data_IF_912826979817
#
_entry.id   IF_912826979817
#
_cell.length_a   1.000
_cell.length_b   1.000
_cell.length_c   1.000
_cell.angle_alpha   90.00
_cell.angle_beta   90.00
_cell.angle_gamma   90.00
#
_symmetry.space_group_name_H-M   'P 1'
#
loop_
_entity.id
_entity.type
_entity.pdbx_description
1 polymer ?
#
# COMPACT_ATOMS: atom_id res chain seq x y z
N UNK A 1 18.83 12.77 8.14
CA UNK A 1 18.08 13.12 7.08
C UNK A 1 17.22 11.32 7.24
N UNK A 2 15.85 11.53 7.23
CA UNK A 2 14.78 10.47 6.99
C UNK A 2 15.22 10.24 5.70
N UNK A 3 13.92 9.06 5.45
CA UNK A 3 14.09 8.48 4.16
C UNK A 3 12.57 7.53 3.96
N UNK A 4 11.69 7.74 3.30
CA UNK A 4 10.57 7.28 2.58
C UNK A 4 10.92 6.38 1.36
N UNK A 5 9.98 4.87 1.00
CA UNK A 5 9.85 3.96 0.12
C UNK A 5 8.53 4.12 0.06
N UNK A 6 7.65 4.30 -1.22
CA UNK A 6 6.50 4.24 -1.16
C UNK A 6 6.24 3.40 -2.54
N UNK A 7 5.54 2.08 -2.44
CA UNK A 7 5.55 0.89 -3.48
C UNK A 7 4.14 1.06 -3.69
N UNK A 8 3.63 1.09 -4.84
CA UNK A 8 2.36 1.14 -5.20
C UNK A 8 2.36 -0.34 -5.81
N UNK A 9 1.25 -0.91 -5.81
CA UNK A 9 1.06 -2.75 -6.19
C UNK A 9 -0.28 -2.75 -6.61
N UNK A 10 0.06 -3.60 -7.37
CA UNK A 10 -1.74 -4.68 -7.98
C UNK A 10 -1.66 -5.65 -6.94
N UNK A 11 -2.56 -5.98 -5.95
CA UNK A 11 -2.23 -6.89 -4.68
C UNK A 11 -2.29 -8.46 -5.34
N UNK A 12 -3.24 -8.50 -6.05
CA UNK A 12 -3.05 -9.82 -7.05
C UNK A 12 -1.85 -10.44 -7.65
N UNK A 13 -1.33 -9.37 -8.27
CA UNK A 13 0.07 -9.61 -9.19
C UNK A 13 1.25 -9.75 -7.95
N UNK A 14 1.58 -9.28 -6.63
CA UNK A 14 2.63 -9.29 -5.92
C UNK A 14 2.05 -11.48 -5.75
N UNK A 15 3.01 -11.99 -5.79
CA UNK A 15 3.16 -13.25 -5.38
C UNK A 15 3.35 -14.16 -3.79
N UNK A 16 2.72 -15.10 -3.60
CA UNK A 16 2.76 -15.31 -2.32
C UNK A 16 1.51 -15.35 -1.35
N UNK A 17 1.18 -15.73 0.14
CA UNK A 17 0.07 -15.59 0.76
C UNK A 17 -0.13 -13.48 0.87
N UNK A 18 -1.44 -13.22 1.54
CA UNK A 18 -1.06 -12.19 1.70
C UNK A 18 -0.93 -11.37 3.02
N UNK A 19 -0.59 -12.38 3.48
CA UNK A 19 0.15 -11.95 5.22
C UNK A 19 1.67 -12.03 5.36
N UNK A 20 2.19 -11.98 4.14
CA UNK A 20 3.87 -12.08 3.62
C UNK A 20 4.29 -10.86 2.50
N UNK A 21 3.22 -11.06 1.77
CA UNK A 21 3.35 -9.66 0.69
C UNK A 21 3.79 -8.63 1.43
N UNK A 22 3.41 -7.77 2.23
CA UNK A 22 3.77 -6.69 2.52
C UNK A 22 5.28 -6.51 2.72
N UNK A 23 5.80 -7.67 3.94
CA UNK A 23 7.27 -7.51 4.28
C UNK A 23 7.82 -8.19 2.79
N UNK A 24 7.51 -9.41 1.66
CA UNK A 24 8.26 -9.45 1.06
C UNK A 24 8.49 -8.22 -0.27
N UNK A 25 8.06 -7.26 -0.16
CA UNK A 25 8.06 -5.99 -0.87
C UNK A 25 9.13 -5.12 0.07
N UNK A 26 8.62 -4.86 0.96
CA UNK A 26 9.24 -4.14 1.84
C UNK A 26 11.22 -4.80 1.89
N UNK A 27 11.18 -6.14 1.79
CA UNK A 27 12.67 -5.93 1.43
C UNK A 27 13.29 -6.23 0.44
N UNK A 28 12.46 -6.52 -0.46
CA UNK A 28 12.75 -5.69 -1.87
C UNK A 28 13.25 -4.42 -2.09
N UNK A 29 12.41 -3.60 -1.72
CA UNK A 29 12.71 -1.84 -1.88
C UNK A 29 13.81 -1.71 -0.92
N UNK A 30 13.53 -2.20 0.47
CA UNK A 30 14.63 -1.36 1.52
C UNK A 30 16.18 -2.34 0.59
N UNK A 31 16.15 -3.29 -0.33
CA UNK A 31 17.95 -3.59 -0.87
C UNK A 31 17.81 -3.16 -1.87
N UNK A 32 16.89 -2.50 -2.80
CA UNK A 32 17.00 -1.16 -3.78
C UNK A 32 17.86 0.09 -2.89
N UNK A 33 17.18 0.43 -1.99
CA UNK A 33 17.08 1.89 -1.39
C UNK A 33 18.52 1.80 -0.51
N UNK A 34 18.43 0.70 0.16
CA UNK A 34 19.30 0.87 1.31
C UNK A 34 20.52 -0.34 1.46
N UNK A 35 19.95 -1.21 0.42
CA UNK A 35 21.23 -2.65 0.15
C UNK A 35 21.08 -3.60 1.41
N UNK A 36 19.80 -3.76 2.39
CA UNK A 36 19.57 -4.61 3.44
C UNK A 36 18.26 -4.52 3.57
N UNK A 37 17.51 -5.90 4.32
CA UNK A 37 15.77 -6.24 4.27
C UNK A 37 15.53 -5.01 5.28
N UNK A 38 14.29 -5.20 5.70
CA UNK A 38 13.60 -4.37 6.29
C UNK A 38 13.74 -5.08 7.71
N UNK A 39 14.01 -3.90 8.79
CA UNK A 39 14.50 -4.26 9.85
C UNK A 39 13.86 -3.19 10.95
N UNK A 40 12.81 -3.51 11.61
CA UNK A 40 12.45 -2.75 12.67
C UNK A 40 12.68 -2.41 13.73
N UNK A 41 14.20 -3.34 13.68
CA UNK A 41 14.78 -2.66 15.34
C UNK A 41 15.84 -1.60 14.83
N UNK A 42 16.09 -1.23 13.53
CA UNK A 42 16.81 -0.49 13.12
C UNK A 42 15.72 0.31 13.08
N UNK A 43 14.50 1.09 13.29
CA UNK A 43 13.19 2.05 13.49
C UNK A 43 13.07 2.14 11.84
N UNK A 44 12.61 0.90 11.22
CA UNK A 44 12.25 0.85 10.15
C UNK A 44 10.76 1.06 10.54
N UNK A 45 9.65 1.52 9.34
CA UNK A 45 7.84 1.62 9.75
C UNK A 45 7.53 0.84 8.39
N UNK A 46 6.45 0.03 8.70
CA UNK A 46 6.08 -0.27 7.75
C UNK A 46 4.39 0.04 7.68
N UNK A 47 3.87 0.89 6.41
CA UNK A 47 2.49 1.07 6.71
C UNK A 47 1.86 0.69 5.19
N UNK A 48 0.44 -0.09 5.42
CA UNK A 48 0.05 -0.66 4.37
C UNK A 48 -1.46 0.05 4.32
N UNK A 49 -1.46 0.89 3.06
CA UNK A 49 -3.03 1.53 2.73
C UNK A 49 -3.47 0.23 1.63
N UNK A 50 -4.81 -0.42 2.08
CA UNK A 50 -5.54 -0.82 1.14
C UNK A 50 -5.03 -2.20 1.64
N UNK A 51 -5.89 -3.46 1.09
CA UNK A 51 -5.61 -4.68 1.09
C UNK A 51 -5.14 -5.93 0.35
N UNK A 52 -4.67 -6.49 0.63
CA UNK A 52 -4.39 -7.57 -0.55
C UNK A 52 -5.15 -7.89 -1.00
N UNK A 53 -6.36 -7.86 -1.87
CA UNK A 53 -7.62 -8.42 -2.61
C UNK A 53 -7.45 -8.42 -4.39
N UNK A 54 -7.78 -8.97 -4.79
CA UNK A 54 -7.79 -9.23 -6.16
C UNK A 54 -8.52 -7.55 -6.91
N UNK A 55 -7.75 -7.42 -8.06
CA UNK A 55 -8.17 -5.90 -9.01
C UNK A 55 -8.13 -4.89 -7.92
N UNK A 56 -7.82 -4.89 -6.35
CA UNK A 56 -7.37 -3.62 -5.48
C UNK A 56 -5.82 -3.13 -5.84
N UNK A 57 -5.72 -1.70 -5.98
CA UNK A 57 -4.29 -1.13 -5.60
C UNK A 57 -3.99 -0.67 -4.09
N UNK A 58 -2.95 -1.10 -3.85
CA UNK A 58 -2.39 -1.63 -2.78
C UNK A 58 -1.04 -0.39 -2.73
N UNK A 59 -1.07 0.24 -1.61
CA UNK A 59 0.09 1.47 -1.43
C UNK A 59 0.62 1.06 -0.24
N UNK A 60 2.17 0.64 0.00
CA UNK A 60 3.21 0.00 1.23
C UNK A 60 4.02 1.52 1.13
N UNK A 61 4.05 2.16 2.17
CA UNK A 61 4.99 2.85 2.45
C UNK A 61 6.12 2.54 3.47
N UNK A 62 7.38 2.35 3.18
CA UNK A 62 8.21 2.06 4.29
C UNK A 62 9.07 3.65 4.53
N UNK A 63 9.25 3.75 6.13
CA UNK A 63 9.44 5.09 6.60
C UNK A 63 10.70 4.88 7.38
N UNK A 64 12.11 5.07 7.06
CA UNK A 64 13.44 4.96 8.29
C UNK A 64 13.79 6.36 8.35
N UNK A 65 14.10 6.75 9.68
CA UNK A 65 14.74 8.03 10.40
C UNK A 65 13.90 8.51 11.30
N UNK A 66 14.21 9.62 11.91
CA UNK A 66 13.40 10.66 12.93
C UNK A 66 12.14 10.60 13.02
N UNK A 67 11.40 10.44 13.42
CA UNK A 67 9.61 10.61 13.16
C UNK A 67 9.28 12.14 12.77
N UNK A 68 10.69 12.95 13.48
CA UNK A 68 9.75 14.32 13.74
C UNK A 68 10.54 15.10 12.53
N UNK A 69 11.63 14.31 11.33
CA UNK A 69 12.08 14.66 10.50
C UNK A 69 11.39 15.46 9.54
N UNK A 70 11.65 16.78 9.19
CA UNK A 70 10.89 17.67 8.20
C UNK A 70 11.61 17.82 6.97
N UNK A 71 12.63 17.32 6.53
CA UNK A 71 13.19 16.50 5.83
C UNK A 71 13.70 15.66 5.31
N UNK A 72 13.19 15.04 4.38
CA UNK A 72 13.23 13.41 3.96
C UNK A 72 13.24 13.32 2.82
N UNK A 73 13.82 11.88 1.59
CA UNK A 73 13.79 11.86 0.49
C UNK A 73 12.52 10.64 0.29
N UNK A 74 11.97 10.98 -0.64
CA UNK A 74 11.01 9.78 -1.33
C UNK A 74 11.37 8.98 -2.11
N UNK A 75 11.79 7.92 -2.50
CA UNK A 75 11.56 6.91 -3.46
C UNK A 75 10.19 6.05 -3.62
N UNK A 76 10.37 6.47 -5.25
CA UNK A 76 8.53 5.71 -5.30
C UNK A 76 8.71 4.58 -6.39
N UNK A 77 8.37 3.14 -5.83
CA UNK A 77 8.26 2.02 -7.04
C UNK A 77 6.56 1.97 -7.69
N UNK A 78 6.75 1.37 -8.73
CA UNK A 78 5.68 0.84 -8.94
C UNK A 78 5.78 -0.89 -9.23
N UNK A 79 5.14 -1.67 -8.48
CA UNK A 79 5.09 -3.25 -8.87
C UNK A 79 4.56 -4.03 -10.24
N UNK A 80 5.89 -4.18 -11.10
CA UNK A 80 5.13 -4.66 -12.51
C UNK A 80 4.41 -5.61 -12.60
N UNK A 81 4.77 -6.77 -11.36
CA UNK A 81 4.35 -8.13 -11.51
C UNK A 81 5.41 -9.13 -11.10
N UNK A 82 6.69 -8.72 -11.62
CA UNK A 82 7.72 -9.13 -11.33
C UNK A 82 8.91 -8.43 -10.58
N UNK A 83 8.66 -7.11 -10.86
CA UNK A 83 9.99 -6.04 -10.05
C UNK A 83 9.25 -4.94 -9.82
N UNK A 84 10.26 -4.37 -9.14
CA UNK A 84 10.02 -2.74 -8.16
C UNK A 84 10.55 -1.97 -9.84
N UNK A 85 9.96 -1.37 -10.56
CA UNK A 85 10.01 -0.16 -10.98
C UNK A 85 10.26 1.19 -10.39
N UNK A 86 11.77 1.95 -10.03
CA UNK A 86 11.53 3.28 -9.97
C UNK A 86 10.62 3.84 -11.01
N UNK A 87 10.11 5.01 -10.47
CA UNK A 87 9.47 5.94 -11.15
C UNK A 87 9.41 7.20 -10.47
N UNK A 88 9.37 8.32 -11.31
CA UNK A 88 9.08 9.42 -11.02
C UNK A 88 7.66 9.41 -10.02
N UNK A 89 8.42 10.17 -9.31
CA UNK A 89 6.97 10.65 -8.32
C UNK A 89 5.71 11.57 -8.52
N UNK A 90 4.70 11.49 -8.55
CA UNK A 90 3.70 11.88 -9.23
C UNK A 90 3.57 12.95 -8.11
N UNK A 91 2.56 14.33 -8.89
CA UNK A 91 1.84 15.17 -8.05
C UNK A 91 0.95 15.02 -7.27
N UNK A 92 0.28 13.63 -7.73
CA UNK A 92 -0.79 13.64 -7.33
C UNK A 92 -0.85 12.35 -5.90
N UNK A 93 0.41 11.87 -6.22
CA UNK A 93 0.91 10.87 -5.32
C UNK A 93 1.74 11.59 -4.11
N UNK A 94 2.42 12.67 -4.52
CA UNK A 94 2.83 13.83 -3.52
C UNK A 94 1.64 14.19 -2.63
N UNK A 95 0.65 14.60 -3.28
CA UNK A 95 -0.86 14.71 -2.13
C UNK A 95 -0.97 14.01 -1.42
N UNK A 96 -1.70 12.92 -1.98
CA UNK A 96 -1.66 11.79 -1.44
C UNK A 96 -0.94 11.61 -0.13
N UNK A 97 0.28 11.23 -0.09
CA UNK A 97 1.41 11.47 0.96
C UNK A 97 1.36 12.65 2.26
N UNK A 98 0.72 13.63 1.68
CA UNK A 98 1.08 14.75 2.28
C UNK A 98 -0.59 15.02 3.04
N UNK A 99 -1.77 14.68 2.56
CA UNK A 99 -2.78 14.61 3.34
C UNK A 99 -2.90 13.14 4.01
N UNK A 100 -2.43 12.66 3.97
CA UNK A 100 -3.04 11.04 4.30
C UNK A 100 -2.00 9.90 5.01
N UNK A 101 -0.61 10.12 4.74
CA UNK A 101 0.81 9.79 5.10
C UNK A 101 1.65 10.64 5.77
N UNK A 102 1.29 11.49 6.57
CA UNK A 102 2.01 11.99 7.42
C UNK A 102 3.20 11.24 8.03
N UNK A 103 4.68 11.54 8.03
CA UNK A 103 6.13 10.91 7.88
C UNK A 103 5.70 10.45 9.70
N UNK A 104 5.45 11.35 10.10
CA UNK A 104 4.97 11.15 11.88
C UNK A 104 3.73 10.23 11.50
N UNK A 105 3.91 9.50 12.34
CA UNK A 105 2.79 8.10 12.69
C UNK A 105 1.79 8.89 13.48
N UNK A 106 1.87 9.58 14.46
CA UNK A 106 1.06 10.39 15.32
C UNK A 106 0.25 11.72 14.46
N UNK A 107 1.16 12.21 13.51
CA UNK A 107 -0.10 13.39 13.02
C UNK A 107 -0.69 12.80 11.93
N UNK A 108 -0.99 11.61 11.71
CA UNK A 108 -1.52 10.62 10.72
C UNK A 108 -3.49 10.95 10.86
N UNK A 109 -4.30 11.73 9.86
CA UNK A 109 -5.50 11.56 9.85
C UNK A 109 -6.36 10.87 10.59
N UNK A 110 -7.10 10.38 11.67
CA UNK A 110 -7.51 9.31 12.17
C UNK A 110 -8.45 8.94 11.16
N UNK A 111 -8.54 7.49 10.80
CA UNK A 111 -9.60 7.02 9.93
C UNK A 111 -10.45 6.39 10.73
N UNK A 112 -12.12 6.49 10.38
CA UNK A 112 -12.45 5.46 11.35
C UNK A 112 -12.68 4.17 10.04
N UNK A 113 -12.23 3.05 10.35
CA UNK A 113 -12.31 1.69 10.15
C UNK A 113 -13.12 1.41 9.99
N UNK A 114 -14.16 0.34 9.77
CA UNK A 114 -14.88 -0.53 10.54
C UNK A 114 -14.21 -1.56 9.68
N UNK A 115 -14.52 -2.65 11.10
CA UNK A 115 -14.65 -4.34 10.75
C UNK A 115 -16.31 -4.23 10.17
N UNK A 116 -16.47 -5.73 9.32
CA UNK A 116 -17.57 -6.22 8.65
C UNK A 116 -19.12 -5.96 10.11
N UNK A 117 -18.77 -6.39 11.17
CA UNK A 117 -19.47 -6.40 11.85
C UNK A 117 -19.82 -4.95 12.42
N UNK A 118 -18.95 -3.88 12.56
CA UNK A 118 -19.04 -2.75 12.61
C UNK A 118 -20.19 -1.69 11.29
N UNK A 119 -19.39 -2.25 10.43
CA UNK A 119 -19.83 -1.56 9.27
C UNK A 119 -21.75 -1.96 9.27
N UNK A 120 -21.87 -3.20 9.05
CA UNK A 120 -23.21 -3.83 9.24
C UNK A 120 -24.05 -3.30 10.15
N UNK A 121 -23.20 -2.90 11.65
CA UNK A 121 -24.18 -1.93 12.70
C UNK A 121 -24.21 -0.61 12.56
N UNK A 122 -23.64 -0.22 11.77
CA UNK A 122 -23.62 1.32 11.79
C UNK A 122 -24.50 1.45 10.50
N UNK A 123 -24.07 1.28 9.32
CA UNK A 123 -24.98 0.95 8.40
C UNK A 123 -26.27 0.27 7.13
N UNK A 124 -26.37 -1.23 8.28
CA UNK A 124 -27.34 -1.67 8.24
C UNK A 124 -27.07 -2.90 7.08
N UNK A 125 -28.08 -4.40 7.48
CA UNK A 125 -27.43 -5.27 6.46
C UNK A 125 -27.51 -5.28 5.04
N UNK A 126 -28.33 -4.32 4.22
CA UNK A 126 -28.43 -3.76 3.28
C UNK A 126 -27.19 -3.54 2.31
N UNK A 127 -26.64 -2.39 3.16
CA UNK A 127 -25.41 -1.98 2.54
C UNK A 127 -24.52 -2.58 2.66
N UNK A 128 -24.45 -3.66 3.75
CA UNK A 128 -23.35 -4.80 4.19
C UNK A 128 -23.25 -5.49 2.89
N UNK A 129 -24.39 -6.10 2.12
CA UNK A 129 -24.76 -7.07 1.43
C UNK A 129 -24.32 -6.42 0.11
N UNK A 130 -24.54 -5.30 -0.19
CA UNK A 130 -24.31 -4.66 -1.18
C UNK A 130 -22.46 -4.24 -1.07
N UNK A 131 -21.71 -4.17 -0.17
CA UNK A 131 -20.36 -4.26 -0.05
C UNK A 131 -19.99 -5.79 -0.22
N UNK A 132 -20.11 -6.62 0.23
CA UNK A 132 -19.85 -7.84 -0.34
C UNK A 132 -19.82 -8.30 -1.41
N UNK A 133 -21.47 -7.86 -2.01
CA UNK A 133 -21.58 -8.44 -3.86
C UNK A 133 -20.55 -7.51 -4.65
N UNK A 134 -20.34 -6.07 -4.16
CA UNK A 134 -19.31 -5.23 -4.87
C UNK A 134 -17.93 -6.40 -4.44
N UNK A 135 -17.29 -6.41 -3.48
CA UNK A 135 -16.20 -7.20 -3.29
C UNK A 135 -16.23 -8.67 -4.61
N UNK A 136 -17.35 -9.09 -4.39
CA UNK A 136 -17.28 -10.66 -5.70
C UNK A 136 -17.46 -10.28 -6.72
N UNK A 137 -17.61 -9.34 -6.97
CA UNK A 137 -18.23 -8.61 -8.79
C UNK A 137 -16.77 -8.05 -9.29
N UNK A 138 -15.96 -7.24 -8.34
CA UNK A 138 -14.75 -6.85 -8.77
C UNK A 138 -13.54 -7.92 -8.49
N UNK A 139 -13.79 -8.74 -8.33
CA UNK A 139 -12.85 -10.10 -8.15
C UNK A 139 -13.19 -10.88 -9.23
N UNK A 140 -14.67 -11.26 -9.76
CA UNK A 140 -15.10 -12.15 -11.05
C UNK A 140 -14.18 -11.33 -12.16
N UNK A 141 -15.15 -9.70 -11.91
CA UNK A 141 -13.85 -9.01 -13.34
C UNK A 141 -12.30 -9.36 -13.53
N UNK A 142 -11.88 -9.29 -12.50
CA UNK A 142 -10.33 -9.26 -11.91
C UNK A 142 -9.91 -11.05 -13.20
N UNK A 143 -10.94 -11.35 -12.94
CA UNK A 143 -10.59 -13.09 -13.29
C UNK A 143 -10.93 -12.87 -14.67
N UNK A 144 -11.84 -12.36 -15.36
CA UNK A 144 -12.08 -12.27 -16.60
C UNK A 144 -11.35 -11.46 -17.85
N UNK A 145 -11.11 -10.74 -17.01
CA UNK A 145 -10.82 -9.06 -17.57
C UNK A 145 -9.33 -8.83 -16.97
N UNK A 146 -8.13 -9.64 -17.47
CA UNK A 146 -6.41 -9.82 -16.88
C UNK A 146 -6.65 -8.07 -17.68
N UNK A 147 -6.49 -7.27 -17.31
CA UNK A 147 -5.77 -6.05 -17.93
C UNK A 147 -4.57 -6.43 -18.94
N UNK A 148 -4.86 -5.87 -19.85
CA UNK A 148 -3.87 -6.44 -20.97
C UNK A 148 -2.03 -5.39 -20.57
N UNK A 149 -1.19 -6.13 -20.55
CA UNK A 149 -0.11 -5.41 -20.58
C UNK A 149 -0.04 -4.17 -21.01
N UNK A 150 0.42 -2.99 -20.33
CA UNK A 150 0.69 -1.77 -20.46
C UNK A 150 1.47 -1.80 -21.65
N UNK A 151 1.92 -1.99 -23.02
CA UNK A 151 3.25 -1.65 -23.80
C UNK A 151 3.75 -0.16 -23.24
N UNK A 152 4.93 -0.21 -23.07
CA UNK A 152 5.61 0.71 -22.83
C UNK A 152 5.99 1.77 -23.82
#
# INVERSE_FOLDING_TARGET
MAHRILITCKSHKVPGPDNEKATQLANRACQEVWGRDFNGALGDRITLEGEFTDGVRCNLLVDNGPVESKDYTTSFFRWSGEALVLTPLPASILKLLEERFQFNPADRPQRISYTDEEYKKTFGSKKYDELVRGKAERREIARFYPEKPQAN
#
